data_IF_538867027124
#
_entry.id   IF_538867027124
#
_cell.length_a   1.000
_cell.length_b   1.000
_cell.length_c   1.000
_cell.angle_alpha   90.00
_cell.angle_beta   90.00
_cell.angle_gamma   90.00
#
_symmetry.space_group_name_H-M   'P 1'
#
loop_
_entity.id
_entity.type
_entity.pdbx_description
1 polymer ?
#
# COMPACT_ATOMS: atom_id res chain seq x y z
N UNK A 1 1.69 -7.01 23.06
CA UNK A 1 1.75 -5.39 22.86
C UNK A 1 0.46 -4.41 23.32
N UNK A 2 -0.74 -5.36 23.68
CA UNK A 2 -2.09 -4.22 24.33
C UNK A 2 -2.72 -3.71 22.91
N UNK A 3 -2.02 -3.49 21.79
CA UNK A 3 -2.59 -3.38 20.37
C UNK A 3 -3.79 -3.68 20.16
N UNK A 4 -4.96 -3.18 19.62
CA UNK A 4 -6.16 -3.67 19.39
C UNK A 4 -5.78 -4.24 18.31
N UNK A 5 -6.56 -5.22 17.33
CA UNK A 5 -6.35 -5.89 16.64
C UNK A 5 -7.55 -6.11 15.92
N UNK A 6 -7.29 -5.88 14.57
CA UNK A 6 -8.60 -5.71 13.37
C UNK A 6 -8.15 -7.22 12.91
N UNK A 7 -9.78 -7.83 12.60
CA UNK A 7 -9.51 -9.09 12.05
C UNK A 7 -10.68 -9.34 11.18
N UNK A 8 -11.24 -10.11 10.41
CA UNK A 8 -12.36 -10.37 9.23
C UNK A 8 -12.20 -9.78 7.76
N UNK A 9 -13.66 -9.44 7.74
CA UNK A 9 -13.89 -8.81 6.47
C UNK A 9 -14.18 -7.70 6.26
N UNK A 10 -13.91 -6.36 5.28
CA UNK A 10 -14.95 -5.21 5.27
C UNK A 10 -14.93 -4.56 3.82
N UNK A 11 -16.05 -4.47 3.21
CA UNK A 11 -16.07 -3.80 2.32
C UNK A 11 -16.48 -2.47 2.46
N UNK A 12 -15.44 -1.50 1.92
CA UNK A 12 -15.10 -0.48 1.85
C UNK A 12 -15.49 1.00 0.23
N UNK A 13 -16.04 1.79 0.64
CA UNK A 13 -15.88 2.45 -1.04
C UNK A 13 -14.52 2.79 -1.57
N UNK A 14 -13.66 3.35 -0.46
CA UNK A 14 -12.12 4.02 -0.41
C UNK A 14 -11.49 3.17 0.39
N UNK A 15 -10.17 2.47 0.20
CA UNK A 15 -9.40 1.98 1.09
C UNK A 15 -8.08 2.98 0.25
N UNK A 16 -7.24 4.04 1.44
CA UNK A 16 -6.02 4.55 1.19
C UNK A 16 -5.16 3.75 2.07
N UNK A 17 -3.80 3.74 1.24
CA UNK A 17 -2.63 3.09 1.69
C UNK A 17 -1.15 3.92 2.29
N UNK A 18 -1.97 5.49 1.93
CA UNK A 18 -0.66 6.23 2.36
C UNK A 18 -0.62 6.02 3.96
N UNK A 19 -2.18 6.25 5.13
CA UNK A 19 -1.95 6.11 6.42
C UNK A 19 -0.69 5.26 6.95
N UNK A 20 -1.48 4.27 5.93
CA UNK A 20 -0.70 2.70 6.63
C UNK A 20 1.06 3.01 6.41
N UNK A 21 1.50 3.54 5.23
CA UNK A 21 2.56 3.96 5.15
C UNK A 21 2.91 4.94 6.00
N UNK A 22 2.53 5.97 6.19
CA UNK A 22 2.72 6.96 7.16
C UNK A 22 3.18 6.23 8.46
N UNK A 23 2.24 5.26 8.83
CA UNK A 23 2.61 4.52 10.02
C UNK A 23 3.82 3.10 10.33
N UNK A 24 4.29 2.74 9.05
CA UNK A 24 5.03 2.33 9.31
C UNK A 24 6.33 3.10 8.95
N UNK A 25 6.74 3.73 8.28
CA UNK A 25 7.91 4.97 7.69
C UNK A 25 7.88 6.03 8.53
N UNK A 26 7.31 6.33 9.27
CA UNK A 26 6.71 8.07 9.98
C UNK A 26 6.46 9.05 8.99
N UNK A 27 5.88 10.31 9.69
CA UNK A 27 5.63 11.46 8.81
C UNK A 27 6.43 12.61 8.19
N UNK A 28 8.09 12.04 8.74
CA UNK A 28 8.86 13.20 8.36
C UNK A 28 9.50 12.95 6.59
N UNK A 29 9.43 11.26 6.78
CA UNK A 29 9.48 10.68 5.85
C UNK A 29 8.50 11.08 4.11
N UNK A 30 7.68 11.47 4.44
CA UNK A 30 6.44 11.94 3.20
C UNK A 30 6.59 13.41 3.33
N UNK A 31 7.20 13.84 4.00
CA UNK A 31 6.91 16.22 3.75
C UNK A 31 7.72 16.65 2.88
N UNK A 32 7.96 15.73 1.87
CA UNK A 32 8.76 15.93 0.85
C UNK A 32 8.40 17.08 0.21
N UNK A 33 9.04 18.04 -0.17
CA UNK A 33 8.73 19.63 -0.57
C UNK A 33 9.39 19.35 -2.63
N UNK A 34 8.22 18.60 -3.14
CA UNK A 34 8.28 18.40 -4.10
C UNK A 34 9.20 17.48 -5.25
N UNK A 35 10.26 16.96 -4.10
CA UNK A 35 10.91 16.02 -5.18
C UNK A 35 10.64 14.36 -4.76
N UNK A 36 10.35 13.60 -5.51
CA UNK A 36 9.84 11.78 -5.71
C UNK A 36 9.96 11.13 -4.20
N UNK A 37 11.63 11.62 -4.05
CA UNK A 37 12.16 10.73 -2.95
C UNK A 37 12.75 11.55 -1.40
N UNK A 38 12.15 10.80 -0.49
CA UNK A 38 12.45 11.02 1.28
C UNK A 38 14.05 11.30 1.14
N UNK A 39 14.09 12.84 1.83
CA UNK A 39 15.40 13.50 2.26
C UNK A 39 15.60 13.05 3.86
N UNK A 40 14.08 13.16 4.45
CA UNK A 40 14.33 12.59 6.11
C UNK A 40 14.68 11.18 6.02
N UNK A 41 15.16 10.88 7.09
CA UNK A 41 15.04 9.23 7.54
C UNK A 41 13.64 8.96 7.78
N UNK A 42 13.57 7.23 7.55
CA UNK A 42 12.26 6.67 8.41
C UNK A 42 12.56 6.68 9.68
N UNK A 43 11.64 6.22 10.11
CA UNK A 43 11.45 5.86 11.66
C UNK A 43 12.26 4.56 11.94
N UNK A 44 13.47 4.21 13.24
CA UNK A 44 13.60 2.85 13.33
C UNK A 44 12.70 1.84 13.07
N UNK A 45 11.51 2.52 13.86
CA UNK A 45 10.65 1.25 13.99
C UNK A 45 9.34 0.83 13.02
N UNK A 46 8.53 0.63 12.66
CA UNK A 46 7.22 0.86 12.47
C UNK A 46 6.26 0.73 13.87
N UNK A 47 5.48 1.52 13.90
CA UNK A 47 4.61 1.88 15.15
C UNK A 47 2.94 1.87 14.81
N UNK A 48 2.43 0.93 14.21
CA UNK A 48 1.30 1.20 13.83
C UNK A 48 -0.33 1.32 15.15
N UNK A 49 -1.19 2.23 14.85
CA UNK A 49 -2.06 2.06 16.14
C UNK A 49 -2.82 0.99 16.11
N UNK A 50 -3.00 0.15 15.13
CA UNK A 50 -3.23 -0.96 15.72
C UNK A 50 -2.73 -1.74 14.76
N UNK A 51 -3.21 -3.63 14.91
CA UNK A 51 -2.34 -4.41 13.81
C UNK A 51 -3.79 -4.80 13.06
N UNK A 52 -3.79 -5.34 12.27
CA UNK A 52 -4.82 -5.93 10.92
C UNK A 52 -4.42 -7.41 10.36
N UNK A 53 -5.52 -8.05 10.09
CA UNK A 53 -5.69 -9.19 9.37
C UNK A 53 -6.93 -9.29 8.55
N UNK A 54 -7.23 -8.50 7.37
CA UNK A 54 -8.06 -8.14 6.80
C UNK A 54 -8.56 -8.80 5.25
N UNK A 55 -9.77 -9.06 4.91
CA UNK A 55 -10.46 -9.53 3.79
C UNK A 55 -10.89 -8.36 3.35
N UNK A 56 -10.65 -7.74 2.44
CA UNK A 56 -11.08 -6.60 1.48
C UNK A 56 -11.53 -6.26 0.34
N UNK A 57 -12.82 -5.95 0.27
CA UNK A 57 -13.45 -5.38 -0.95
C UNK A 57 -13.78 -3.73 -0.78
N UNK A 58 -12.82 -3.16 -1.94
CA UNK A 58 -12.85 -1.83 -2.28
C UNK A 58 -13.37 -1.04 -3.59
N UNK A 59 -14.61 -0.02 -3.23
CA UNK A 59 -14.64 0.24 -5.36
C UNK A 59 -13.28 0.62 -5.65
N UNK A 60 -12.60 1.66 -4.93
CA UNK A 60 -11.49 2.40 -4.81
C UNK A 60 -10.31 2.11 -3.80
N UNK A 61 -8.78 1.66 -4.61
CA UNK A 61 -7.75 1.02 -3.98
C UNK A 61 -6.71 2.39 -4.07
N UNK A 62 -6.65 3.08 -3.28
CA UNK A 62 -5.65 4.45 -3.12
C UNK A 62 -4.01 4.44 -2.58
N UNK A 63 -3.24 4.10 -3.33
CA UNK A 63 -1.53 4.30 -3.31
C UNK A 63 -0.97 5.20 -3.63
N UNK A 64 -1.88 6.89 -2.45
CA UNK A 64 -0.78 8.14 -2.49
C UNK A 64 -1.08 8.86 -4.38
N UNK A 65 0.12 9.51 -4.48
CA UNK A 65 0.25 9.81 -5.66
C UNK A 65 0.61 9.16 -6.81
N UNK A 66 0.57 7.89 -6.58
CA UNK A 66 1.50 6.76 -7.48
C UNK A 66 0.05 6.38 -8.17
N UNK A 67 -1.10 5.87 -7.58
CA UNK A 67 -1.54 4.94 -8.23
C UNK A 67 -3.13 5.09 -7.99
N UNK A 68 -4.67 5.00 -8.75
CA UNK A 68 -5.21 4.21 -8.23
C UNK A 68 -6.11 3.22 -9.00
N UNK A 69 -6.26 1.88 -8.09
CA UNK A 69 -7.16 0.86 -8.75
C UNK A 69 -8.61 0.95 -8.32
N UNK A 70 -9.23 0.24 -9.28
CA UNK A 70 -10.63 0.37 -9.03
C UNK A 70 -11.21 -1.22 -8.93
N UNK A 71 -12.25 -1.56 -8.05
CA UNK A 71 -12.69 -2.60 -8.06
C UNK A 71 -12.06 -3.49 -7.39
N UNK A 72 -11.25 -3.62 -6.19
CA UNK A 72 -10.04 -4.14 -5.96
C UNK A 72 -11.08 -5.16 -4.70
N UNK A 73 -10.11 -6.38 -4.92
CA UNK A 73 -10.30 -7.42 -3.56
C UNK A 73 -8.60 -8.26 -3.36
N UNK A 74 -8.47 -7.62 -2.28
CA UNK A 74 -7.35 -8.22 -1.63
C UNK A 74 -7.44 -8.84 -0.07
N UNK A 75 -6.40 -9.23 0.21
CA UNK A 75 -6.15 -9.48 1.96
C UNK A 75 -4.93 -8.70 2.69
N UNK A 76 -5.14 -8.14 3.38
CA UNK A 76 -4.34 -7.37 3.96
C UNK A 76 -4.14 -7.11 5.34
N UNK A 77 -2.58 -7.61 5.56
CA UNK A 77 -1.86 -8.19 6.91
C UNK A 77 -1.08 -6.34 7.15
N UNK A 78 -1.52 -5.96 8.38
CA UNK A 78 -0.70 -4.46 9.03
C UNK A 78 -0.35 -5.37 10.05
N UNK A 79 0.97 -4.90 10.46
CA UNK A 79 1.70 -5.19 11.99
C UNK A 79 2.94 -4.47 12.05
N UNK A 80 3.90 -4.77 13.17
CA UNK A 80 5.36 -4.34 13.18
C UNK A 80 6.24 -4.70 12.34
N UNK A 81 6.31 -5.04 11.42
CA UNK A 81 7.07 -5.96 9.94
C UNK A 81 6.90 -4.66 9.12
N UNK A 82 5.41 -4.08 8.77
CA UNK A 82 4.99 -3.29 8.12
C UNK A 82 3.84 -4.21 7.33
N UNK A 83 3.39 -3.58 5.98
CA UNK A 83 2.07 -3.89 5.16
C UNK A 83 2.66 -4.86 4.20
N UNK A 84 1.92 -6.10 4.54
CA UNK A 84 1.51 -7.14 3.52
C UNK A 84 0.34 -7.00 2.51
N UNK A 85 0.17 -7.23 1.30
CA UNK A 85 -1.01 -7.33 0.44
C UNK A 85 -0.65 -8.58 -0.18
N UNK A 86 -1.88 -9.39 -0.03
CA UNK A 86 -1.90 -10.65 -1.11
C UNK A 86 -2.93 -10.93 -1.99
N UNK A 87 -3.40 -11.53 -2.47
CA UNK A 87 -3.99 -12.46 -3.36
C UNK A 87 -4.71 -10.86 -4.35
N UNK A 88 -4.15 -10.16 -4.23
CA UNK A 88 -4.76 -8.41 -5.07
C UNK A 88 -5.33 -9.07 -6.34
N UNK A 89 -6.47 -8.44 -6.42
CA UNK A 89 -7.51 -8.51 -8.13
C UNK A 89 -7.84 -7.10 -8.08
N UNK A 90 -7.85 -6.16 -9.02
CA UNK A 90 -8.15 -4.81 -8.92
C UNK A 90 -8.19 -4.71 -10.41
N UNK A 91 -8.78 -3.45 -11.18
CA UNK A 91 -8.99 -2.77 -12.60
C UNK A 91 -7.86 -1.36 -12.12
N UNK A 92 -6.99 -1.63 -12.89
CA UNK A 92 -6.05 -0.55 -13.29
C UNK A 92 -5.24 -0.18 -14.46
N UNK A 93 -5.90 1.27 -14.89
CA UNK A 93 -5.60 1.53 -16.32
C UNK A 93 -6.24 0.91 -17.73
N UNK A 94 -7.30 0.51 -16.92
CA UNK A 94 -8.36 0.06 -17.89
C UNK A 94 -8.05 -1.80 -18.33
N UNK A 95 -7.22 -2.23 -17.60
CA UNK A 95 -6.74 -3.79 -17.61
C UNK A 95 -7.05 -4.30 -15.73
N UNK A 96 -6.75 -5.45 -16.05
CA UNK A 96 -6.68 -6.67 -15.10
C UNK A 96 -5.55 -6.47 -14.52
N UNK A 97 -5.59 -6.13 -12.84
CA UNK A 97 -4.15 -6.01 -12.17
C UNK A 97 -4.33 -7.03 -11.08
N UNK A 98 -3.60 -8.00 -11.14
CA UNK A 98 -3.56 -9.23 -9.79
C UNK A 98 -2.19 -8.66 -9.59
N UNK A 99 -1.82 -9.47 -8.42
CA UNK A 99 -0.72 -10.04 -7.42
C UNK A 99 -0.18 -9.89 -5.82
N UNK A 100 0.62 -9.67 -5.69
CA UNK A 100 1.26 -9.19 -3.95
C UNK A 100 2.88 -8.12 -3.96
N UNK A 101 2.30 -7.33 -2.76
CA UNK A 101 3.57 -6.89 -2.51
C UNK A 101 3.50 -6.57 -0.54
N UNK A 102 4.67 -6.38 -0.35
CA UNK A 102 5.24 -5.83 1.06
C UNK A 102 5.64 -4.51 0.69
N UNK A 103 5.45 -3.95 2.09
CA UNK A 103 6.36 -2.98 2.65
C UNK A 103 6.87 -3.10 3.77
N UNK A 104 7.68 -3.06 3.81
CA UNK A 104 8.47 -3.41 5.21
C UNK A 104 9.48 -2.34 5.66
N UNK A 105 9.67 -1.72 6.84
CA UNK A 105 10.73 -0.93 7.57
C UNK A 105 11.84 -2.18 8.62
N UNK A 106 13.08 -2.09 8.26
CA UNK A 106 13.83 -2.91 8.77
C UNK A 106 14.82 -2.01 9.68
N UNK A 107 14.68 -1.31 10.56
CA UNK A 107 15.67 -0.54 11.72
C UNK A 107 16.09 0.84 10.83
N UNK A 108 14.72 1.37 10.25
CA UNK A 108 15.32 2.44 9.41
C UNK A 108 15.28 2.36 7.86
N UNK A 109 15.38 1.35 7.51
CA UNK A 109 15.55 0.73 5.93
C UNK A 109 14.20 0.62 5.52
N UNK A 110 13.75 1.22 4.76
CA UNK A 110 12.81 0.82 3.68
C UNK A 110 12.81 -0.12 2.33
N UNK A 111 11.98 -0.99 2.73
CA UNK A 111 12.29 -2.24 1.53
C UNK A 111 10.67 -2.22 1.11
N UNK A 112 10.66 -2.06 -0.28
CA UNK A 112 9.16 -2.60 -1.00
C UNK A 112 9.66 -3.52 -1.68
N UNK A 113 8.88 -5.09 -1.78
CA UNK A 113 9.11 -5.91 -2.67
C UNK A 113 7.64 -6.43 -3.06
N UNK A 114 7.31 -6.94 -4.45
CA UNK A 114 5.78 -7.51 -4.91
C UNK A 114 6.71 -7.89 -6.47
N UNK A 115 5.24 -8.76 -6.90
CA UNK A 115 5.17 -9.40 -8.59
C UNK A 115 3.97 -8.79 -8.02
N UNK A 116 3.62 -8.57 -9.72
CA UNK A 116 2.24 -7.53 -10.26
C UNK A 116 2.38 -7.97 -11.24
N UNK A 117 1.03 -8.17 -12.40
CA UNK A 117 0.58 -9.02 -13.38
C UNK A 117 -0.30 -7.57 -13.93
N UNK A 118 -0.25 -6.71 -14.95
CA UNK A 118 -1.19 -5.92 -15.81
C UNK A 118 -1.46 -6.80 -17.29
N UNK A 119 -2.58 -7.01 -17.31
CA UNK A 119 -3.49 -7.91 -18.35
C UNK A 119 -4.52 -6.68 -18.97
N UNK A 120 -3.87 -6.61 -20.24
CA UNK A 120 -5.42 -6.00 -20.91
C UNK A 120 -5.30 -4.33 -21.23
N UNK A 121 -4.15 -3.54 -19.99
CA UNK A 121 -4.14 -2.09 -19.74
C UNK A 121 -3.28 -1.38 -21.19
N UNK A 122 -3.64 -0.20 -21.40
CA UNK A 122 -2.90 0.40 -22.77
C UNK A 122 -1.77 0.96 -22.41
N UNK A 123 -0.47 0.07 -22.83
CA UNK A 123 0.61 0.50 -22.52
C UNK A 123 1.17 2.37 -22.56
N UNK A 124 -0.08 2.93 -23.43
CA UNK A 124 0.75 4.42 -23.53
C UNK A 124 -0.16 4.77 -21.88
N UNK A 125 -0.94 4.21 -21.15
CA UNK A 125 -1.13 4.94 -19.93
C UNK A 125 -0.58 4.78 -18.88
N UNK A 126 0.65 3.53 -19.05
CA UNK A 126 0.89 2.69 -17.50
C UNK A 126 2.88 3.49 -18.12
N UNK A 127 3.05 4.13 -19.31
CA UNK A 127 4.83 4.36 -19.28
C UNK A 127 4.59 6.26 -18.72
N UNK A 128 5.52 6.49 -18.31
CA UNK A 128 5.80 7.75 -17.67
C UNK A 128 5.77 8.74 -19.19
N UNK A 129 5.36 9.43 -19.32
CA UNK A 129 5.87 10.64 -20.35
C UNK A 129 7.07 10.81 -20.23
N UNK A 130 7.66 10.92 -21.41
CA UNK A 130 8.96 11.30 -21.88
C UNK A 130 9.37 12.94 -22.04
#
# INVERSE_FOLDING_TARGET
>A
DGLPHLAGALALDELDLDPMAVAVFGDQAFLGAGRTWPTAPFNQRASPPFTAELDLTTASLVAGPLATAYDAALSLKLDHEGIRVSDLRAKFAGGALSGLFELKNNDGTGLFSGQLKLAGADLATVLPET
#
